data_IF_869531102195
#
_entry.id   IF_869531102195
#
_cell.length_a   1.000
_cell.length_b   1.000
_cell.length_c   1.000
_cell.angle_alpha   90.00
_cell.angle_beta   90.00
_cell.angle_gamma   90.00
#
_symmetry.space_group_name_H-M   'P 1'
#
loop_
_entity.id
_entity.type
_entity.pdbx_description
1 polymer ?
#
# COMPACT_ATOMS: atom_id res chain seq x y z
N UNK A 1 11.22 25.73 6.06
CA UNK A 1 10.33 24.72 6.77
C UNK A 1 11.54 24.01 7.27
N UNK A 2 11.04 22.62 8.32
CA UNK A 2 12.16 21.98 8.44
C UNK A 2 12.21 20.58 7.44
N UNK A 3 12.74 20.36 6.33
CA UNK A 3 12.46 18.81 5.97
C UNK A 3 12.98 17.70 6.40
N UNK A 4 11.19 16.97 6.31
CA UNK A 4 11.30 15.76 6.94
C UNK A 4 12.36 14.76 5.95
N UNK A 5 12.77 14.59 6.51
CA UNK A 5 13.52 13.36 6.53
C UNK A 5 13.04 12.07 6.66
N UNK A 6 12.23 11.58 5.38
CA UNK A 6 11.96 10.04 5.88
C UNK A 6 12.67 8.96 5.35
N UNK A 7 12.70 7.97 6.32
CA UNK A 7 13.91 6.60 6.24
C UNK A 7 13.39 5.80 6.20
N UNK A 8 14.08 4.55 5.31
CA UNK A 8 13.06 3.61 5.52
C UNK A 8 13.15 2.85 6.48
N UNK A 9 12.07 1.80 6.87
CA UNK A 9 11.83 0.89 8.17
C UNK A 9 12.71 -0.10 8.19
N UNK A 10 13.82 -0.04 8.87
CA UNK A 10 14.79 -1.56 9.04
C UNK A 10 14.58 -2.44 9.94
N UNK A 11 13.86 -2.29 11.06
CA UNK A 11 13.81 -2.77 12.31
C UNK A 11 12.56 -3.54 12.18
N UNK A 12 12.34 -5.10 12.27
CA UNK A 12 10.95 -5.71 12.30
C UNK A 12 10.19 -5.69 13.58
N UNK A 13 10.61 -5.18 14.58
CA UNK A 13 9.55 -4.68 15.68
C UNK A 13 9.20 -3.43 15.15
N UNK A 14 9.37 -2.25 14.88
CA UNK A 14 8.42 -1.31 14.44
C UNK A 14 8.38 -1.42 13.64
N UNK A 15 8.77 -2.23 12.02
CA UNK A 15 7.18 -2.69 11.30
C UNK A 15 6.60 -3.08 11.56
N UNK A 16 6.61 -3.86 12.90
CA UNK A 16 5.43 -4.85 13.22
C UNK A 16 4.44 -3.91 14.09
N UNK A 17 5.10 -2.81 14.87
CA UNK A 17 4.06 -1.53 15.93
C UNK A 17 3.64 -1.37 14.60
N UNK A 18 3.80 -0.41 13.50
CA UNK A 18 3.33 -0.29 12.53
C UNK A 18 2.29 -0.27 11.75
N UNK A 19 2.60 -1.97 11.49
CA UNK A 19 1.34 -3.09 11.09
C UNK A 19 0.21 -2.81 12.11
N UNK A 20 0.04 -3.20 13.31
CA UNK A 20 -1.04 -3.28 14.36
C UNK A 20 -1.15 -1.69 14.53
N UNK A 21 -0.40 -0.42 14.85
CA UNK A 21 -1.13 0.71 14.55
C UNK A 21 -1.90 0.89 13.53
N UNK A 22 -1.79 0.65 12.36
CA UNK A 22 -2.28 0.52 11.19
C UNK A 22 -3.68 -0.18 11.19
N UNK A 23 -3.33 -1.27 11.59
CA UNK A 23 -4.74 -2.56 11.37
C UNK A 23 -6.08 -2.12 12.97
N UNK A 24 -5.59 -1.32 13.82
CA UNK A 24 -5.93 -1.39 15.04
C UNK A 24 -6.75 0.28 15.17
N UNK A 25 -6.57 1.14 14.20
CA UNK A 25 -7.45 2.37 14.17
C UNK A 25 -8.67 2.38 14.01
N UNK A 26 -9.40 2.77 14.64
CA UNK A 26 -10.97 2.43 14.67
C UNK A 26 -11.46 3.14 13.12
N UNK A 27 -10.98 4.28 12.50
CA UNK A 27 -11.84 5.38 11.77
C UNK A 27 -11.30 5.06 10.20
N UNK A 28 -10.29 4.26 10.35
CA UNK A 28 -9.31 4.08 8.78
C UNK A 28 -8.61 3.01 8.27
N UNK A 29 -7.93 1.95 9.85
CA UNK A 29 -7.11 1.47 9.88
C UNK A 29 -7.21 0.42 9.49
N UNK A 30 -8.39 -0.52 8.84
CA UNK A 30 -8.06 -1.87 7.67
C UNK A 30 -7.64 -1.02 6.53
N UNK A 31 -8.57 -0.43 6.14
CA UNK A 31 -7.42 0.61 4.65
C UNK A 31 -6.26 1.04 4.89
N UNK A 32 -6.01 1.46 5.37
CA UNK A 32 -4.41 1.83 5.40
C UNK A 32 -3.51 0.87 5.36
N UNK A 33 -4.09 -0.20 6.13
CA UNK A 33 -3.11 -0.99 6.33
C UNK A 33 -3.54 -2.03 5.43
N UNK A 34 -4.16 -2.18 4.49
CA UNK A 34 -4.51 -3.11 3.16
C UNK A 34 -3.60 -2.07 2.25
N UNK A 35 -3.40 -0.37 2.31
CA UNK A 35 -2.64 0.02 1.45
C UNK A 35 -1.22 -0.08 1.82
N UNK A 36 -0.94 -0.11 2.77
CA UNK A 36 0.73 -0.89 3.04
C UNK A 36 1.23 -2.00 3.09
N UNK A 37 0.40 -2.82 3.19
CA UNK A 37 0.60 -4.50 2.88
C UNK A 37 0.74 -4.42 1.56
N UNK A 38 0.12 -4.13 0.48
CA UNK A 38 0.20 -4.09 -0.67
C UNK A 38 0.88 -3.55 -1.10
N UNK A 39 1.11 -2.59 -0.97
CA UNK A 39 2.73 -1.31 -0.96
C UNK A 39 4.02 -1.85 -1.28
N UNK A 40 3.72 -2.53 0.31
CA UNK A 40 4.96 -3.57 0.74
C UNK A 40 5.33 -5.18 -0.15
N UNK A 41 4.23 -5.81 -0.36
CA UNK A 41 4.22 -6.69 -0.97
C UNK A 41 4.59 -6.46 -2.65
N UNK A 42 4.23 -5.62 -3.01
CA UNK A 42 4.33 -4.83 -4.66
C UNK A 42 5.21 -4.05 -5.07
N UNK A 43 5.74 -3.66 -3.66
CA UNK A 43 7.30 -1.98 -4.31
C UNK A 43 6.56 -1.24 -4.68
N UNK A 44 4.96 -0.75 -4.81
CA UNK A 44 4.40 0.18 -5.77
C UNK A 44 4.30 1.51 -5.24
N UNK A 45 4.01 2.34 -5.25
CA UNK A 45 4.00 3.75 -4.65
C UNK A 45 2.84 4.15 -3.97
N UNK A 46 2.71 4.40 -2.76
CA UNK A 46 1.36 4.95 -2.37
C UNK A 46 0.54 5.60 -3.09
N UNK A 47 0.79 6.20 -3.91
CA UNK A 47 0.18 7.00 -5.10
C UNK A 47 -1.03 6.43 -5.98
N UNK A 48 0.32 4.73 -6.31
CA UNK A 48 -0.44 4.14 -7.66
C UNK A 48 -1.23 3.03 -6.63
N UNK A 49 -1.12 2.64 -5.54
CA UNK A 49 -1.91 1.44 -4.98
C UNK A 49 -3.15 2.30 -4.55
N UNK A 50 -3.31 3.28 -4.08
CA UNK A 50 -4.47 4.48 -4.26
C UNK A 50 -5.25 4.73 -5.49
N UNK A 51 -4.74 4.27 -6.65
CA UNK A 51 -5.44 4.73 -7.87
C UNK A 51 -5.72 3.14 -8.71
N UNK A 52 -5.48 2.24 -7.67
CA UNK A 52 -5.79 0.65 -7.89
C UNK A 52 -7.56 1.13 -7.89
N UNK A 53 -7.85 -0.12 -9.08
CA UNK A 53 -10.02 -0.04 -9.42
C UNK A 53 -9.47 -1.79 -9.05
N UNK A 54 -10.94 -2.14 -9.01
CA UNK A 54 -11.35 -3.61 -8.67
C UNK A 54 -10.82 -4.50 -9.78
N UNK A 55 -11.19 -3.89 -10.92
CA UNK A 55 -10.88 -4.45 -12.40
C UNK A 55 -9.27 -5.20 -12.33
N UNK A 56 -8.41 -4.05 -12.02
CA UNK A 56 -6.56 -3.98 -12.02
C UNK A 56 -6.58 -5.10 -10.82
N UNK A 57 -7.39 -6.02 -9.92
CA UNK A 57 -6.51 -6.77 -8.88
C UNK A 57 -7.62 -7.84 -9.06
N UNK A 58 -8.58 -8.07 -9.58
CA UNK A 58 -9.77 -9.02 -9.38
C UNK A 58 -10.72 -9.26 -10.65
N UNK A 59 -10.56 -10.65 -11.33
CA UNK A 59 -11.43 -10.97 -12.39
C UNK A 59 -13.10 -10.89 -11.74
N UNK A 60 -13.81 -11.10 -12.66
CA UNK A 60 -14.93 -10.66 -12.92
C UNK A 60 -16.32 -12.15 -11.66
N UNK A 61 -15.20 -13.05 -11.32
CA UNK A 61 -16.06 -14.29 -10.75
C UNK A 61 -15.31 -13.84 -9.42
N UNK A 62 -14.97 -12.84 -8.86
CA UNK A 62 -14.30 -12.92 -7.82
C UNK A 62 -13.12 -13.34 -7.54
N UNK A 63 -12.19 -13.70 -8.09
CA UNK A 63 -10.72 -14.30 -7.80
C UNK A 63 -10.10 -13.13 -8.07
N UNK A 64 -8.55 -13.60 -7.31
CA UNK A 64 -7.75 -12.03 -7.35
C UNK A 64 -6.57 -12.63 -8.49
N UNK A 65 -5.95 -11.66 -9.30
CA UNK A 65 -5.26 -11.69 -10.52
C UNK A 65 -4.05 -11.93 -10.04
N UNK A 66 -3.36 -13.01 -10.79
CA UNK A 66 -1.92 -13.45 -10.24
C UNK A 66 -0.79 -12.19 -10.38
N UNK A 67 -1.14 -11.71 -11.45
CA UNK A 67 -0.44 -10.72 -11.99
C UNK A 67 -1.38 -9.31 -12.41
N UNK A 68 -1.00 -8.30 -12.02
CA UNK A 68 -1.20 -7.30 -12.02
C UNK A 68 -0.93 -6.24 -13.06
N UNK A 69 -0.89 -5.29 -13.96
CA UNK A 69 0.01 -4.37 -14.66
C UNK A 69 -0.43 -3.21 -14.24
N UNK A 70 0.44 -2.12 -13.90
CA UNK A 70 0.38 -0.74 -13.77
C UNK A 70 0.66 -0.12 -15.39
N UNK A 71 -0.01 1.37 -15.67
CA UNK A 71 0.72 2.31 -16.53
C UNK A 71 1.66 3.46 -15.94
N UNK A 72 2.62 3.45 -15.65
CA UNK A 72 3.31 4.26 -15.35
C UNK A 72 3.14 5.61 -15.86
N UNK A 73 2.48 7.08 -15.19
CA UNK A 73 2.20 8.22 -15.63
C UNK A 73 3.56 8.90 -15.25
N UNK A 74 4.76 8.95 -16.12
CA UNK A 74 5.90 9.59 -15.93
C UNK A 74 5.49 10.84 -16.14
N UNK A 75 5.45 11.26 -14.39
CA UNK A 75 5.40 13.03 -14.54
C UNK A 75 6.23 13.78 -15.69
N UNK A 76 5.62 14.40 -16.74
CA UNK A 76 6.59 15.28 -17.88
C UNK A 76 6.58 16.53 -16.81
#
# INVERSE_FOLDING_TARGET
>A
MVQQIVLPIKDTNILKMVQDTLLDSVRAGRRNYTVFQVGKATLLRVSDVMTLKKSDVSNPGGSVKNTAFIHDKNNR
#
